data_IF_528537748268
#
_entry.id   IF_528537748268
#
_cell.length_a   1.000
_cell.length_b   1.000
_cell.length_c   1.000
_cell.angle_alpha   90.00
_cell.angle_beta   90.00
_cell.angle_gamma   90.00
#
_symmetry.space_group_name_H-M   'P 1'
#
loop_
_entity.id
_entity.type
_entity.pdbx_description
1 polymer ?
#
# COMPACT_ATOMS: atom_id res chain seq x y z
N UNK A 1 -3.07 -37.24 -59.01
CA UNK A 1 -3.77 -38.44 -58.78
C UNK A 1 -3.87 -38.65 -56.70
N UNK A 2 -4.66 -38.46 -56.14
CA UNK A 2 -4.61 -38.80 -54.91
C UNK A 2 -3.82 -37.68 -53.98
N UNK A 3 -4.71 -36.75 -53.11
CA UNK A 3 -5.93 -36.90 -52.71
C UNK A 3 -6.61 -35.45 -51.35
N UNK A 4 -7.40 -35.15 -51.22
CA UNK A 4 -8.10 -34.68 -50.38
C UNK A 4 -8.04 -34.65 -48.58
N UNK A 5 -8.20 -33.14 -48.30
CA UNK A 5 -8.73 -33.62 -46.65
C UNK A 5 -8.03 -32.01 -46.38
N UNK A 6 -8.91 -31.00 -45.26
CA UNK A 6 -10.25 -30.43 -45.08
C UNK A 6 -10.50 -30.89 -44.01
N UNK A 7 -10.10 -30.27 -42.43
CA UNK A 7 -10.63 -30.15 -41.47
C UNK A 7 -10.10 -28.52 -40.48
N UNK A 8 -11.47 -28.40 -40.75
CA UNK A 8 -11.33 -27.16 -39.52
C UNK A 8 -11.13 -27.62 -38.35
N UNK A 9 -11.14 -26.14 -36.78
CA UNK A 9 -11.68 -26.62 -35.48
C UNK A 9 -10.58 -26.61 -34.64
N UNK A 10 -11.22 -25.57 -33.88
CA UNK A 10 -11.14 -25.16 -32.36
C UNK A 10 -10.01 -24.67 -31.61
N UNK A 11 -9.89 -23.51 -31.47
CA UNK A 11 -9.32 -23.02 -29.79
C UNK A 11 -10.17 -23.30 -28.72
N UNK A 12 -8.65 -24.23 -27.84
CA UNK A 12 -9.49 -24.79 -26.71
C UNK A 12 -8.58 -24.08 -25.57
N UNK A 13 -9.43 -23.77 -24.29
CA UNK A 13 -9.26 -23.13 -23.34
C UNK A 13 -8.01 -23.67 -22.33
N UNK A 14 -6.93 -23.06 -21.92
CA UNK A 14 -6.64 -22.90 -20.17
C UNK A 14 -5.56 -24.63 -20.16
N UNK A 15 -4.38 -23.95 -19.64
CA UNK A 15 -2.72 -25.20 -19.33
C UNK A 15 -2.62 -24.76 -18.14
N UNK A 16 -2.97 -24.65 -16.85
CA UNK A 16 -2.46 -24.53 -15.41
C UNK A 16 -1.22 -25.47 -15.11
N UNK A 17 -0.62 -25.26 -15.22
CA UNK A 17 0.96 -25.27 -14.67
C UNK A 17 0.59 -26.22 -13.13
N UNK A 18 0.40 -27.56 -13.19
CA UNK A 18 0.61 -28.06 -12.15
C UNK A 18 1.35 -28.51 -10.68
N UNK A 19 0.77 -28.10 -9.86
CA UNK A 19 1.31 -28.09 -8.38
C UNK A 19 1.95 -29.40 -8.27
N UNK A 20 3.56 -29.43 -8.38
CA UNK A 20 4.36 -30.44 -7.54
C UNK A 20 4.15 -30.39 -6.29
N UNK A 21 3.49 -31.18 -5.48
CA UNK A 21 3.21 -30.89 -3.39
C UNK A 21 4.87 -32.15 -3.67
N UNK A 22 5.72 -30.91 -2.98
CA UNK A 22 6.76 -31.59 -2.11
C UNK A 22 6.35 -31.68 -0.75
N UNK A 23 5.88 -33.09 -0.13
CA UNK A 23 5.48 -33.38 0.95
C UNK A 23 6.41 -33.04 2.42
N UNK A 24 7.41 -32.18 1.87
CA UNK A 24 8.61 -31.96 3.29
C UNK A 24 8.32 -30.19 3.91
N UNK A 25 7.74 -29.70 3.81
CA UNK A 25 7.46 -28.51 4.18
C UNK A 25 6.97 -28.32 5.92
N UNK A 26 7.76 -28.39 6.93
CA UNK A 26 7.67 -28.58 8.18
C UNK A 26 6.90 -27.36 9.19
N UNK A 27 6.31 -27.20 8.90
CA UNK A 27 5.73 -25.56 9.17
C UNK A 27 3.71 -26.08 9.31
N UNK A 28 3.27 -26.93 8.68
CA UNK A 28 2.33 -27.98 9.10
C UNK A 28 1.87 -29.09 9.15
N UNK A 29 2.16 -29.93 10.61
CA UNK A 29 1.54 -31.16 10.96
C UNK A 29 0.93 -31.19 12.24
N UNK A 30 -0.53 -31.21 12.60
CA UNK A 30 -0.44 -31.50 13.80
C UNK A 30 -1.33 -32.72 13.55
N UNK A 31 -0.59 -33.84 14.14
CA UNK A 31 -1.55 -35.33 15.14
C UNK A 31 -0.76 -36.21 14.64
N UNK A 32 -0.31 -37.55 15.51
CA UNK A 32 -0.27 -38.35 15.84
C UNK A 32 0.95 -39.51 14.91
N UNK A 33 1.70 -39.73 15.90
CA UNK A 33 1.89 -41.13 16.39
C UNK A 33 3.48 -41.62 16.93
N UNK A 34 3.62 -42.36 17.58
CA UNK A 34 4.13 -43.10 18.84
C UNK A 34 5.57 -43.35 18.79
N UNK A 35 6.74 -42.39 19.76
CA UNK A 35 7.53 -43.07 20.20
C UNK A 35 7.84 -42.65 21.62
N UNK A 36 7.59 -42.78 22.96
CA UNK A 36 7.94 -44.30 23.15
C UNK A 36 9.27 -43.92 24.01
N UNK A 37 8.99 -43.39 25.54
CA UNK A 37 9.88 -43.40 26.22
C UNK A 37 9.24 -43.60 27.82
N UNK A 38 9.11 -44.79 28.28
CA UNK A 38 8.83 -45.28 29.87
C UNK A 38 9.20 -44.08 30.50
N UNK A 39 8.50 -43.94 31.90
CA UNK A 39 8.69 -44.52 33.09
C UNK A 39 7.64 -44.07 34.11
N UNK A 40 7.42 -44.76 35.06
CA UNK A 40 6.70 -45.30 36.31
C UNK A 40 5.67 -44.00 37.06
N UNK A 41 4.50 -44.89 36.85
CA UNK A 41 3.43 -44.34 38.18
C UNK A 41 3.24 -43.53 39.11
N UNK A 42 2.56 -42.79 39.03
CA UNK A 42 2.23 -42.21 40.36
C UNK A 42 0.69 -40.88 39.96
N UNK A 43 -0.12 -41.50 40.47
CA UNK A 43 -1.66 -40.82 40.61
C UNK A 43 -1.71 -39.83 41.21
N UNK A 44 -2.69 -38.64 40.84
CA UNK A 44 -3.42 -37.44 41.13
C UNK A 44 -4.07 -36.22 40.26
N UNK A 45 -5.45 -36.38 40.53
CA UNK A 45 -6.09 -35.75 40.01
C UNK A 45 -6.11 -34.25 40.69
N UNK A 46 -6.16 -33.53 39.92
CA UNK A 46 -6.02 -32.26 40.40
C UNK A 46 -6.32 -30.47 39.24
N UNK A 47 -7.14 -29.98 38.98
CA UNK A 47 -6.81 -29.12 37.96
C UNK A 47 -6.16 -27.84 38.22
N UNK A 48 -5.59 -27.02 37.41
CA UNK A 48 -4.38 -26.25 37.12
C UNK A 48 -4.22 -25.66 35.71
N UNK A 49 -4.66 -24.65 35.72
CA UNK A 49 -4.13 -23.90 33.98
C UNK A 49 -2.59 -23.67 33.77
N UNK A 50 -1.91 -24.48 33.17
CA UNK A 50 -0.52 -24.03 32.88
C UNK A 50 -0.59 -23.33 31.21
N UNK A 51 -0.36 -22.28 31.83
CA UNK A 51 0.25 -20.76 31.09
C UNK A 51 1.48 -20.36 30.68
N UNK A 52 1.87 -21.02 29.15
CA UNK A 52 3.20 -20.96 28.50
C UNK A 52 3.47 -19.40 28.37
N UNK A 53 3.36 -18.65 29.36
CA UNK A 53 4.12 -17.38 28.96
C UNK A 53 5.03 -16.89 30.29
N UNK A 54 5.80 -17.18 30.33
CA UNK A 54 6.88 -16.10 31.22
C UNK A 54 8.32 -17.25 31.04
N UNK A 55 8.87 -16.65 30.26
CA UNK A 55 10.59 -16.70 30.71
C UNK A 55 11.01 -16.11 28.85
N UNK A 56 10.95 -15.24 28.80
CA UNK A 56 12.57 -14.44 27.78
C UNK A 56 12.26 -12.87 27.89
N UNK A 57 12.41 -12.05 29.38
CA UNK A 57 12.05 -10.70 28.89
C UNK A 57 13.39 -10.47 29.65
N UNK A 58 14.58 -9.62 29.64
CA UNK A 58 15.58 -8.82 30.01
C UNK A 58 16.82 -9.48 30.50
N UNK A 59 17.52 -9.37 29.47
CA UNK A 59 18.89 -9.02 29.39
C UNK A 59 19.32 -8.48 27.80
N UNK A 60 19.70 -7.09 28.18
CA UNK A 60 20.44 -6.60 26.61
C UNK A 60 21.80 -6.87 26.01
N UNK A 61 21.75 -6.55 24.44
CA UNK A 61 22.99 -6.11 24.58
C UNK A 61 24.11 -7.51 24.05
N UNK A 62 24.90 -7.68 23.04
CA UNK A 62 25.95 -7.79 21.97
C UNK A 62 26.53 -8.73 22.65
N UNK A 63 26.56 -10.07 21.83
CA UNK A 63 28.10 -10.73 21.36
C UNK A 63 27.36 -11.96 20.55
N UNK A 64 28.25 -12.64 19.62
CA UNK A 64 27.28 -13.00 18.18
C UNK A 64 26.68 -14.71 18.33
N UNK A 65 25.77 -14.77 18.59
CA UNK A 65 25.20 -16.26 18.12
C UNK A 65 23.86 -16.41 17.65
N UNK A 66 23.62 -15.45 16.67
CA UNK A 66 21.89 -15.48 15.81
C UNK A 66 21.95 -15.48 14.70
N UNK A 67 23.01 -15.25 13.82
CA UNK A 67 22.58 -14.82 12.74
C UNK A 67 21.81 -16.05 11.67
N UNK A 68 22.19 -16.77 11.82
CA UNK A 68 21.21 -18.48 11.47
C UNK A 68 19.75 -18.45 11.73
N UNK A 69 19.53 -17.93 12.73
CA UNK A 69 18.24 -17.83 13.12
C UNK A 69 17.34 -16.39 13.40
N UNK A 70 17.75 -15.77 12.48
CA UNK A 70 17.58 -14.28 12.58
C UNK A 70 15.82 -14.37 11.42
N UNK A 71 15.06 -13.32 12.10
CA UNK A 71 13.76 -13.39 10.36
C UNK A 71 13.90 -12.96 9.70
N UNK A 72 13.48 -13.79 8.85
CA UNK A 72 14.18 -13.57 7.41
C UNK A 72 12.76 -12.54 6.50
N UNK A 73 12.91 -11.14 7.46
CA UNK A 73 11.56 -10.44 6.93
C UNK A 73 12.21 -8.78 6.75
N UNK A 74 12.26 -8.06 6.12
CA UNK A 74 13.04 -6.55 6.63
C UNK A 74 11.56 -5.90 6.51
N UNK A 75 11.73 -5.07 6.84
CA UNK A 75 10.48 -3.66 6.92
C UNK A 75 10.94 -2.52 5.94
N UNK A 76 9.86 -2.16 4.96
CA UNK A 76 10.30 -1.02 4.42
C UNK A 76 9.30 -0.13 4.52
N UNK A 77 9.73 1.40 4.77
CA UNK A 77 8.90 2.23 5.08
C UNK A 77 9.64 3.18 3.68
N UNK A 78 8.99 3.96 3.56
CA UNK A 78 9.41 5.11 2.47
C UNK A 78 8.99 4.78 0.99
N UNK A 79 8.19 3.91 1.08
CA UNK A 79 7.62 3.25 -0.83
C UNK A 79 6.91 4.55 -1.30
N UNK A 80 7.08 4.90 -2.16
CA UNK A 80 6.24 5.78 -3.62
C UNK A 80 4.69 5.11 -3.49
N UNK A 81 4.07 6.00 -3.16
CA UNK A 81 2.41 5.77 -3.25
C UNK A 81 2.02 4.78 -4.00
N UNK A 82 2.71 4.98 -5.35
CA UNK A 82 2.45 4.14 -6.54
C UNK A 82 3.16 3.10 -6.73
N UNK A 83 4.26 2.65 -6.00
CA UNK A 83 5.06 1.15 -5.71
C UNK A 83 3.92 0.30 -6.19
N UNK A 84 4.89 -0.92 -6.98
CA UNK A 84 4.09 -2.07 -7.02
C UNK A 84 5.34 -3.04 -6.42
N UNK A 85 4.73 -4.74 -6.44
CA UNK A 85 6.25 -5.63 -6.21
C UNK A 85 6.90 -5.50 -7.42
N UNK A 86 6.89 -5.17 -8.35
CA UNK A 86 7.78 -5.02 -9.54
C UNK A 86 9.08 -3.87 -9.48
N UNK A 87 9.02 -3.01 -8.44
CA UNK A 87 9.64 -2.16 -7.98
C UNK A 87 10.39 -2.22 -6.29
N UNK A 88 9.86 -3.48 -5.56
CA UNK A 88 9.80 -3.65 -4.65
C UNK A 88 11.06 -4.94 -5.20
N UNK A 89 10.90 -5.60 -5.84
CA UNK A 89 12.00 -6.74 -6.92
C UNK A 89 13.18 -6.36 -7.28
N UNK A 90 13.28 -4.97 -8.38
CA UNK A 90 13.98 -4.37 -8.71
C UNK A 90 15.21 -3.57 -7.76
N UNK A 91 14.43 -3.22 -6.69
CA UNK A 91 14.83 -2.58 -5.27
C UNK A 91 15.52 -3.16 -5.00
N UNK A 92 15.30 -4.65 -4.44
CA UNK A 92 15.79 -5.93 -4.13
C UNK A 92 16.77 -6.59 -4.78
N UNK A 93 16.81 -6.15 -6.23
CA UNK A 93 17.81 -7.08 -7.37
C UNK A 93 18.93 -7.75 -6.81
N UNK A 94 19.06 -8.85 -7.05
CA UNK A 94 20.21 -9.95 -6.72
C UNK A 94 20.10 -10.66 -5.61
N UNK A 95 18.88 -10.61 -5.02
CA UNK A 95 18.40 -10.93 -3.57
C UNK A 95 17.16 -11.81 -4.03
N UNK A 96 16.70 -13.21 -3.33
CA UNK A 96 15.95 -13.70 -3.74
C UNK A 96 14.50 -13.35 -2.87
N UNK A 97 13.46 -12.58 -3.05
CA UNK A 97 12.49 -12.50 -2.46
C UNK A 97 11.39 -13.62 -2.78
N UNK A 98 10.28 -13.80 -1.44
CA UNK A 98 9.78 -15.07 -2.10
C UNK A 98 8.24 -14.49 -1.56
N UNK A 99 8.08 -13.38 -0.94
CA UNK A 99 6.91 -12.70 -0.87
C UNK A 99 7.15 -11.37 -0.12
N UNK A 100 6.00 -10.12 -1.03
CA UNK A 100 5.69 -9.05 -0.41
C UNK A 100 4.64 -8.50 -0.09
N UNK A 101 4.30 -8.26 1.38
CA UNK A 101 3.30 -7.49 1.39
C UNK A 101 3.23 -6.11 1.66
N UNK A 102 2.69 -5.75 1.18
CA UNK A 102 2.46 -3.72 0.66
C UNK A 102 0.94 -3.89 1.81
N UNK A 103 1.53 -2.96 2.83
CA UNK A 103 0.18 -2.59 3.65
C UNK A 103 -0.19 -1.45 3.34
N UNK A 104 -2.07 -1.79 3.75
CA UNK A 104 -2.97 -1.12 3.85
C UNK A 104 -3.41 -0.07 4.93
N UNK A 105 -3.62 1.17 4.49
CA UNK A 105 -4.14 1.61 6.12
C UNK A 105 -5.14 2.38 5.77
N UNK A 106 -6.72 1.83 5.97
CA UNK A 106 -7.87 2.36 5.33
C UNK A 106 -7.75 2.40 4.18
N UNK A 107 -8.00 1.37 3.20
CA UNK A 107 -8.03 1.12 2.20
C UNK A 107 -6.99 1.94 1.29
N UNK A 108 -6.16 2.21 1.35
CA UNK A 108 -4.94 2.79 0.86
C UNK A 108 -3.39 2.83 1.37
N UNK A 109 -2.83 2.09 0.28
CA UNK A 109 -1.32 2.20 0.33
C UNK A 109 -0.51 3.00 1.02
N UNK A 110 -0.29 2.28 2.36
CA UNK A 110 0.32 3.33 3.55
C UNK A 110 1.76 3.62 3.18
N UNK A 111 2.94 3.16 2.13
CA UNK A 111 3.81 3.31 2.13
C UNK A 111 5.25 2.68 2.44
N UNK A 112 4.42 1.64 3.46
CA UNK A 112 5.27 1.02 4.35
C UNK A 112 4.70 -0.81 3.51
N UNK A 113 5.75 -1.83 3.53
CA UNK A 113 5.75 -3.06 3.27
C UNK A 113 6.68 -4.21 4.16
N UNK A 114 6.54 -5.38 4.02
CA UNK A 114 6.88 -6.35 4.75
C UNK A 114 7.88 -7.19 3.17
N UNK A 115 8.67 -8.04 3.44
CA UNK A 115 9.44 -8.07 2.34
C UNK A 115 10.30 -9.72 2.79
N UNK A 116 9.86 -10.80 2.44
CA UNK A 116 10.16 -12.10 2.60
C UNK A 116 11.10 -12.62 2.05
N UNK A 117 12.36 -12.92 1.95
CA UNK A 117 13.42 -13.19 2.04
C UNK A 117 13.40 -14.89 1.77
N UNK A 118 14.55 -15.66 0.84
CA UNK A 118 14.45 -16.91 1.43
C UNK A 118 15.70 -17.57 2.17
N UNK A 119 16.25 -16.90 2.75
CA UNK A 119 17.32 -16.65 3.51
C UNK A 119 17.08 -15.85 4.53
N UNK A 120 17.68 -15.72 6.25
CA UNK A 120 18.04 -14.79 6.79
C UNK A 120 19.73 -14.13 6.71
N UNK A 121 20.29 -14.71 5.61
CA UNK A 121 21.29 -13.83 5.33
C UNK A 121 21.20 -12.79 3.84
N UNK A 122 20.18 -13.45 3.25
CA UNK A 122 19.13 -12.54 2.23
C UNK A 122 18.86 -11.34 3.02
N UNK A 123 18.11 -11.17 4.25
CA UNK A 123 17.72 -10.07 4.97
C UNK A 123 18.55 -9.30 5.34
N UNK A 124 19.78 -9.82 6.19
CA UNK A 124 20.78 -8.68 6.11
C UNK A 124 21.51 -8.09 5.05
N UNK A 125 21.48 -8.93 4.48
CA UNK A 125 21.93 -7.90 2.71
C UNK A 125 20.98 -7.14 2.16
N UNK A 126 19.60 -7.22 2.35
CA UNK A 126 18.24 -6.44 2.40
C UNK A 126 18.97 -4.87 2.93
N UNK A 127 19.22 -4.72 4.04
CA UNK A 127 19.34 -4.06 5.05
C UNK A 127 20.58 -3.05 4.23
N UNK A 128 21.52 -3.40 3.79
CA UNK A 128 22.62 -2.57 2.85
C UNK A 128 21.53 -1.77 1.89
N UNK A 129 20.72 -1.95 1.72
CA UNK A 129 20.13 -1.10 0.61
C UNK A 129 19.38 -0.03 1.44
N UNK A 130 19.33 0.63 2.74
CA UNK A 130 18.60 1.09 3.53
C UNK A 130 19.48 2.61 2.63
N UNK A 131 18.00 3.52 3.02
CA UNK A 131 18.65 5.01 2.11
C UNK A 131 18.79 4.93 0.86
N UNK A 132 18.65 3.88 0.25
CA UNK A 132 18.59 3.68 -1.34
C UNK A 132 17.31 4.09 -2.26
N UNK A 133 17.29 5.26 -2.63
CA UNK A 133 16.40 5.18 -4.09
C UNK A 133 15.36 4.61 -4.63
N UNK A 134 13.84 4.44 -3.95
CA UNK A 134 13.14 3.67 -5.29
C UNK A 134 12.19 5.26 -6.24
N UNK A 135 13.25 5.36 -7.31
CA UNK A 135 12.78 6.85 -7.81
C UNK A 135 13.47 8.04 -7.50
N UNK A 136 11.75 8.78 -7.22
CA UNK A 136 12.27 10.27 -6.31
C UNK A 136 12.28 9.87 -4.82
N UNK A 137 11.93 8.77 -4.50
CA UNK A 137 12.11 8.65 -2.65
C UNK A 137 13.27 7.88 -1.99
N UNK A 138 13.64 8.53 -1.35
CA UNK A 138 14.73 7.64 -0.12
C UNK A 138 13.79 6.13 0.65
N UNK A 139 14.14 5.23 0.51
CA UNK A 139 13.15 3.88 1.38
C UNK A 139 14.15 3.63 2.34
N UNK A 140 13.54 3.54 3.98
CA UNK A 140 14.08 3.22 4.86
C UNK A 140 13.96 1.60 4.87
N UNK A 141 14.79 0.51 5.17
CA UNK A 141 14.84 -0.87 5.32
C UNK A 141 15.26 -1.30 6.74
N UNK A 142 14.24 -1.46 7.50
CA UNK A 142 14.55 -2.30 9.01
C UNK A 142 14.77 -3.79 9.17
N UNK A 143 15.55 -3.81 9.80
CA UNK A 143 14.74 -5.27 11.11
C UNK A 143 13.53 -5.40 11.16
N UNK A 144 12.80 -6.67 10.48
CA UNK A 144 11.24 -6.85 10.75
C UNK A 144 11.68 -7.52 11.89
N UNK A 145 10.67 -7.19 13.00
CA UNK A 145 10.18 -8.41 14.57
C UNK A 145 8.77 -9.41 14.00
N UNK A 146 9.03 -10.61 14.39
CA UNK A 146 8.04 -10.95 13.97
C UNK A 146 6.66 -11.18 14.13
N UNK A 147 6.44 -9.79 15.26
CA UNK A 147 5.26 -9.65 15.53
C UNK A 147 4.34 -8.81 14.91
N UNK A 148 5.63 -7.86 14.42
CA UNK A 148 4.91 -6.72 14.00
C UNK A 148 4.53 -7.30 11.97
N UNK A 149 5.48 -8.20 11.64
CA UNK A 149 5.20 -9.04 10.75
C UNK A 149 3.90 -9.55 10.83
N UNK A 150 3.27 -10.62 12.21
CA UNK A 150 2.23 -10.95 11.59
C UNK A 150 0.81 -10.24 11.74
N UNK A 151 1.22 -9.38 13.19
CA UNK A 151 0.03 -8.27 13.15
C UNK A 151 -0.26 -7.20 11.59
N UNK A 152 0.61 -7.32 10.44
CA UNK A 152 0.22 -6.71 9.46
C UNK A 152 -0.43 -8.00 8.43
N UNK A 153 0.11 -8.86 8.88
CA UNK A 153 -0.36 -9.90 7.72
C UNK A 153 -2.41 -10.13 7.98
N UNK A 154 -2.40 -10.48 9.59
CA UNK A 154 -3.70 -10.23 10.25
C UNK A 154 -4.46 -9.17 9.66
N UNK A 155 -4.19 -8.04 9.61
CA UNK A 155 -4.99 -6.39 9.00
C UNK A 155 -4.80 -6.29 7.83
N UNK A 156 -4.67 -7.02 6.83
CA UNK A 156 -4.06 -7.08 5.45
C UNK A 156 -5.49 -8.33 5.19
N UNK A 157 -5.53 -9.33 6.00
CA UNK A 157 -6.45 -10.66 5.90
C UNK A 157 -8.05 -9.75 5.82
N UNK A 158 -8.20 -9.40 7.01
CA UNK A 158 -9.43 -9.00 7.26
C UNK A 158 -10.07 -7.48 6.72
N UNK A 159 -8.57 -6.90 6.03
CA UNK A 159 -9.42 -5.81 4.68
C UNK A 159 -9.66 -7.04 3.73
N UNK A 160 -9.37 -7.99 3.34
CA UNK A 160 -9.81 -8.73 1.73
C UNK A 160 -11.28 -9.53 2.39
N UNK A 161 -12.25 -9.35 3.48
CA UNK A 161 -13.36 -9.70 3.78
C UNK A 161 -13.35 -11.24 3.64
N UNK A 162 -12.26 -12.12 3.49
CA UNK A 162 -12.66 -13.62 3.79
C UNK A 162 -12.25 -13.57 4.93
N UNK A 163 -13.30 -13.53 5.68
CA UNK A 163 -13.29 -13.75 7.16
C UNK A 163 -14.57 -13.89 7.84
N UNK A 164 -15.58 -14.95 7.22
CA UNK A 164 -17.13 -14.86 7.71
C UNK A 164 -17.21 -14.63 9.51
N UNK A 165 -18.01 -14.09 9.55
CA UNK A 165 -18.84 -14.00 10.89
C UNK A 165 -17.98 -14.63 12.11
N UNK A 166 -17.79 -13.83 13.46
CA UNK A 166 -18.01 -14.08 14.91
C UNK A 166 -17.20 -13.06 16.48
N UNK A 167 -18.10 -12.79 16.26
CA UNK A 167 -18.18 -11.98 17.75
C UNK A 167 -16.81 -11.00 18.56
N UNK A 168 -17.13 -9.97 19.01
CA UNK A 168 -17.57 -9.36 20.41
C UNK A 168 -16.70 -9.35 21.08
N UNK A 169 -16.48 -7.73 21.92
CA UNK A 169 -16.18 -7.46 23.14
C UNK A 169 -14.89 -7.35 23.86
N UNK A 170 -14.48 -6.29 24.43
CA UNK A 170 -15.34 -5.28 25.27
C UNK A 170 -13.62 -4.31 25.52
N UNK A 171 -14.30 -2.83 25.71
CA UNK A 171 -13.95 -2.10 26.82
C UNK A 171 -12.45 -1.93 27.96
N UNK A 172 -12.80 -0.50 27.92
CA UNK A 172 -11.85 0.42 28.68
C UNK A 172 -10.44 1.05 28.43
N UNK A 173 -10.41 2.60 27.82
CA UNK A 173 -11.10 3.98 29.20
C UNK A 173 -10.08 4.65 29.23
N UNK A 174 -10.16 5.85 29.08
CA UNK A 174 -9.59 7.15 29.70
C UNK A 174 -8.36 7.96 29.19
N UNK A 175 -8.12 8.63 28.98
CA UNK A 175 -6.99 9.69 28.91
C UNK A 175 -7.37 10.63 27.89
N UNK A 176 -7.70 11.89 28.40
CA UNK A 176 -7.83 13.05 27.93
C UNK A 176 -6.58 14.29 28.18
N UNK A 177 -6.04 14.49 27.25
CA UNK A 177 -5.54 15.69 26.96
C UNK A 177 -5.13 16.21 26.08
N UNK A 178 -6.21 17.51 25.27
CA UNK A 178 -5.52 18.28 24.53
C UNK A 178 -5.18 18.52 23.12
N UNK A 179 -6.06 19.18 22.36
CA UNK A 179 -5.67 20.37 21.36
C UNK A 179 -4.81 19.84 20.13
N UNK A 180 -5.57 19.64 19.49
CA UNK A 180 -4.90 19.95 17.83
C UNK A 180 -6.09 20.41 16.83
N UNK A 181 -6.45 21.37 16.15
CA UNK A 181 -7.80 21.58 15.52
C UNK A 181 -7.98 20.69 14.55
N UNK A 182 -9.48 21.08 14.23
CA UNK A 182 -10.20 19.96 13.15
C UNK A 182 -9.57 19.73 11.53
N UNK A 183 -8.70 18.97 11.74
CA UNK A 183 -7.74 18.39 10.62
C UNK A 183 -9.72 18.03 9.50
N UNK A 184 -9.85 18.60 8.87
CA UNK A 184 -11.30 18.16 7.89
C UNK A 184 -10.72 17.46 6.91
N UNK A 185 -9.52 16.94 7.04
CA UNK A 185 -8.90 15.41 5.71
C UNK A 185 -10.00 14.21 6.46
N UNK A 186 -10.22 13.97 7.44
CA UNK A 186 -11.43 12.81 7.78
C UNK A 186 -12.66 12.74 7.06
N UNK A 187 -13.18 14.03 6.34
CA UNK A 187 -14.15 14.05 5.97
C UNK A 187 -14.85 13.67 3.93
N UNK A 188 -13.06 14.14 3.40
CA UNK A 188 -13.33 13.80 2.10
C UNK A 188 -12.82 12.61 1.55
N UNK A 189 -13.16 11.49 1.84
CA UNK A 189 -12.75 10.02 1.31
C UNK A 189 -14.05 9.12 1.08
N UNK A 190 -15.67 9.75 1.89
CA UNK A 190 -16.66 8.86 1.63
C UNK A 190 -17.34 9.79 0.88
N UNK A 191 -17.08 10.97 0.47
CA UNK A 191 -18.19 11.92 0.09
C UNK A 191 -17.43 12.46 -1.77
N UNK A 192 -16.27 11.59 -1.94
CA UNK A 192 -15.84 11.37 -3.40
C UNK A 192 -16.96 10.66 -4.72
N UNK A 193 -18.15 9.72 -4.17
CA UNK A 193 -19.03 9.22 -5.17
C UNK A 193 -20.43 9.54 -4.84
N UNK A 194 -20.44 10.54 -3.92
CA UNK A 194 -21.82 11.70 -3.80
C UNK A 194 -21.70 12.44 -4.43
N UNK A 195 -19.86 12.93 -4.96
CA UNK A 195 -20.17 14.21 -5.88
C UNK A 195 -20.77 14.39 -7.22
N UNK A 196 -21.97 15.02 -7.71
CA UNK A 196 -21.94 15.13 -9.00
C UNK A 196 -20.83 15.50 -9.91
N UNK A 197 -19.97 14.72 -10.55
CA UNK A 197 -19.42 14.92 -11.66
C UNK A 197 -19.79 15.73 -12.32
N UNK A 198 -19.19 17.40 -12.51
CA UNK A 198 -19.29 18.41 -13.34
C UNK A 198 -18.18 18.32 -14.21
N UNK A 199 -18.37 19.52 -15.51
CA UNK A 199 -16.96 19.68 -16.09
C UNK A 199 -15.67 20.21 -15.57
N UNK A 200 -15.95 20.64 -14.09
CA UNK A 200 -14.78 21.27 -13.37
C UNK A 200 -13.56 19.99 -12.45
N UNK A 201 -12.44 20.21 -12.21
CA UNK A 201 -11.59 19.61 -11.66
C UNK A 201 -10.87 20.61 -11.12
N UNK A 202 -10.91 20.45 -9.57
CA UNK A 202 -9.91 20.95 -8.59
C UNK A 202 -8.58 20.70 -9.04
N UNK A 203 -7.49 20.98 -8.28
CA UNK A 203 -6.33 20.35 -8.19
C UNK A 203 -5.56 20.87 -7.21
N UNK A 204 -5.26 20.30 -6.44
CA UNK A 204 -4.37 20.12 -5.21
C UNK A 204 -3.19 19.79 -5.34
N UNK A 205 -1.70 20.46 -4.69
CA UNK A 205 -0.67 19.89 -4.73
C UNK A 205 0.68 19.84 -5.67
N UNK A 206 -0.17 20.66 -6.88
CA UNK A 206 0.50 21.45 -7.44
C UNK A 206 2.13 22.10 -7.27
N UNK A 207 3.25 22.22 -8.12
CA UNK A 207 4.34 22.38 -7.65
C UNK A 207 4.44 23.89 -7.67
N UNK A 208 4.93 25.18 -6.79
CA UNK A 208 5.01 26.45 -6.68
C UNK A 208 5.07 27.06 -8.18
N UNK A 209 6.26 26.15 -8.81
CA UNK A 209 6.27 27.05 -10.32
C UNK A 209 6.06 25.88 -11.94
N UNK A 210 4.53 25.65 -11.28
CA UNK A 210 3.52 25.08 -12.15
C UNK A 210 3.17 26.40 -13.02
N UNK A 211 3.67 25.94 -14.42
CA UNK A 211 2.97 26.65 -15.22
C UNK A 211 1.56 26.03 -16.44
N UNK A 212 0.65 26.69 -16.56
CA UNK A 212 -0.49 25.87 -17.14
C UNK A 212 0.18 25.27 -17.96
N UNK A 213 0.87 25.49 -19.11
CA UNK A 213 1.32 24.26 -19.97
C UNK A 213 1.83 22.97 -19.24
N UNK A 214 2.31 23.35 -18.29
CA UNK A 214 2.31 21.82 -17.37
C UNK A 214 1.30 21.30 -17.26
N UNK A 215 0.05 22.21 -16.34
CA UNK A 215 -1.00 21.67 -16.05
C UNK A 215 -2.06 20.64 -17.49
N UNK A 216 -1.98 21.48 -18.93
CA UNK A 216 -2.45 20.93 -20.07
C UNK A 216 -1.71 19.39 -20.42
N UNK A 217 -0.29 19.56 -20.27
CA UNK A 217 0.35 18.30 -20.60
C UNK A 217 0.18 17.13 -19.69
N UNK A 218 0.15 17.35 -18.17
CA UNK A 218 -0.59 16.45 -17.40
C UNK A 218 -1.52 15.80 -17.65
N UNK A 219 -2.60 16.10 -17.98
CA UNK A 219 -3.87 15.70 -18.76
C UNK A 219 -3.61 15.26 -19.86
N UNK A 220 -2.65 15.67 -21.27
CA UNK A 220 -2.20 15.04 -22.34
C UNK A 220 -3.17 15.30 -23.29
N UNK A 221 -3.02 15.48 -24.63
CA UNK A 221 -3.45 15.88 -25.85
C UNK A 221 -4.85 15.07 -25.66
N UNK A 222 -5.07 13.64 -25.30
CA UNK A 222 -6.44 13.46 -25.66
C UNK A 222 -7.77 14.39 -25.19
N UNK A 223 -7.33 15.33 -24.16
CA UNK A 223 -8.43 15.87 -23.77
C UNK A 223 -9.05 17.34 -23.98
N UNK A 224 -8.24 18.05 -25.33
CA UNK A 224 -8.46 19.35 -25.87
C UNK A 224 -8.29 20.20 -24.67
N UNK A 225 -7.28 20.29 -24.15
CA UNK A 225 -7.51 21.13 -23.04
C UNK A 225 -6.40 22.31 -23.47
N UNK A 226 -7.07 23.31 -23.33
CA UNK A 226 -6.50 24.91 -23.78
C UNK A 226 -6.53 25.01 -22.45
N UNK A 227 -5.08 26.45 -22.57
CA UNK A 227 -4.30 27.09 -21.42
C UNK A 227 -5.68 27.51 -20.91
N UNK A 228 -6.50 28.49 -21.70
CA UNK A 228 -7.83 29.14 -21.21
C UNK A 228 -8.68 28.93 -19.99
N UNK A 229 -8.77 27.32 -20.08
CA UNK A 229 -9.78 26.78 -19.04
C UNK A 229 -9.13 26.29 -17.83
N UNK A 230 -7.68 26.76 -17.69
CA UNK A 230 -6.97 26.54 -16.72
C UNK A 230 -6.50 28.04 -15.86
N UNK A 231 -7.17 27.88 -14.58
CA UNK A 231 -7.11 29.03 -14.03
C UNK A 231 -5.97 28.54 -12.16
N UNK A 232 -4.70 28.67 -12.54
CA UNK A 232 -3.94 28.44 -11.23
C UNK A 232 -4.33 29.70 -9.80
N UNK A 233 -4.80 29.28 -9.30
CA UNK A 233 -5.05 29.86 -7.90
C UNK A 233 -4.31 30.41 -7.18
N UNK A 234 -3.92 31.77 -7.22
CA UNK A 234 -2.95 32.81 -6.70
C UNK A 234 -3.12 33.83 -5.49
N UNK A 235 -2.58 33.98 -4.26
CA UNK A 235 -3.08 34.78 -3.18
C UNK A 235 -3.00 36.24 -3.81
N UNK A 236 -3.39 37.23 -3.16
CA UNK A 236 -3.13 38.86 -2.87
C UNK A 236 -1.80 39.13 -3.04
N UNK A 237 -0.80 38.17 -2.36
CA UNK A 237 0.16 38.32 -2.51
C UNK A 237 1.24 38.11 -3.66
N UNK A 238 0.74 37.55 -4.73
CA UNK A 238 1.25 37.13 -5.99
C UNK A 238 2.15 35.68 -5.88
N UNK A 239 1.38 35.14 -4.54
CA UNK A 239 1.69 33.55 -4.79
C UNK A 239 1.00 32.60 -5.45
N UNK A 240 1.38 31.48 -5.84
CA UNK A 240 1.03 30.45 -6.06
C UNK A 240 0.06 29.69 -4.93
N UNK A 241 -0.42 28.88 -4.43
CA UNK A 241 -0.88 28.15 -3.83
C UNK A 241 -1.09 26.95 -3.76
N UNK A 242 -0.44 26.29 -5.04
CA UNK A 242 -0.39 24.68 -5.22
C UNK A 242 -1.98 24.43 -5.53
N UNK A 243 -3.05 25.27 -5.84
CA UNK A 243 -4.21 24.90 -6.48
C UNK A 243 -4.61 25.56 -7.62
N UNK A 244 -5.35 25.03 -8.50
CA UNK A 244 -5.82 25.15 -9.87
C UNK A 244 -6.78 24.68 -9.75
N UNK A 245 -7.45 24.85 -10.79
CA UNK A 245 -8.98 24.61 -11.67
C UNK A 245 -8.90 24.57 -12.98
N UNK A 246 -9.60 23.63 -13.53
CA UNK A 246 -9.46 23.06 -15.02
C UNK A 246 -10.84 22.36 -14.94
N UNK A 247 -11.71 23.08 -16.40
CA UNK A 247 -12.96 23.06 -16.82
C UNK A 247 -12.75 22.15 -18.38
N UNK A 248 -13.41 21.20 -18.40
CA UNK A 248 -13.33 19.93 -19.01
C UNK A 248 -14.44 20.14 -20.30
N UNK A 249 -14.30 20.11 -21.60
CA UNK A 249 -15.63 19.89 -22.79
C UNK A 249 -16.99 19.60 -21.94
N UNK A 250 -16.81 18.38 -21.58
CA UNK A 250 -17.93 17.93 -20.48
C UNK A 250 -17.65 16.79 -19.43
N UNK A 251 -18.86 16.77 -18.73
CA UNK A 251 -18.53 15.90 -17.29
C UNK A 251 -17.74 14.51 -17.32
N UNK A 252 -17.94 14.14 -18.44
CA UNK A 252 -17.52 12.48 -19.04
C UNK A 252 -16.14 12.93 -18.86
N UNK A 253 -15.40 13.42 -19.54
CA UNK A 253 -14.27 13.88 -19.88
C UNK A 253 -13.68 14.52 -18.27
N UNK A 254 -13.99 14.89 -17.60
CA UNK A 254 -13.49 15.26 -16.18
C UNK A 254 -13.58 13.88 -15.47
N UNK A 255 -14.77 13.47 -15.56
CA UNK A 255 -14.55 11.72 -15.15
C UNK A 255 -13.46 10.54 -15.71
N UNK A 256 -13.15 11.27 -17.05
CA UNK A 256 -11.87 10.32 -17.37
C UNK A 256 -10.89 10.65 -17.06
N UNK A 257 -10.51 12.15 -16.66
CA UNK A 257 -9.68 12.97 -16.08
C UNK A 257 -9.06 12.58 -14.61
N UNK A 258 -10.07 12.09 -14.27
CA UNK A 258 -9.78 11.70 -12.83
C UNK A 258 -8.90 10.41 -12.69
N UNK A 259 -9.04 9.74 -13.39
CA UNK A 259 -7.96 8.17 -13.92
C UNK A 259 -6.24 9.10 -13.73
N UNK A 260 -6.28 10.00 -13.94
CA UNK A 260 -4.88 11.08 -13.19
C UNK A 260 -4.16 11.36 -12.02
N UNK A 261 -5.67 10.98 -10.81
CA UNK A 261 -5.45 11.60 -9.86
C UNK A 261 -4.43 10.69 -9.22
N UNK A 262 -3.39 11.07 -8.14
CA UNK A 262 -2.46 10.83 -7.98
C UNK A 262 -1.06 10.56 -8.55
N UNK A 263 -1.33 10.81 -9.86
CA UNK A 263 -0.07 11.14 -10.90
C UNK A 263 1.10 12.49 -10.50
N UNK A 264 1.83 12.67 -11.23
CA UNK A 264 2.76 13.43 -10.34
C UNK A 264 3.42 14.99 -11.98
N UNK A 265 3.21 15.93 -11.62
CA UNK A 265 3.39 17.20 -12.14
C UNK A 265 5.40 17.61 -10.86
N UNK A 266 6.38 17.08 -12.15
CA UNK A 266 7.99 17.45 -11.65
C UNK A 266 7.64 16.95 -10.15
N UNK A 267 8.24 16.99 -8.99
CA UNK A 267 8.29 16.41 -7.84
C UNK A 267 7.27 16.08 -6.96
N UNK A 268 6.06 16.63 -7.46
CA UNK A 268 4.72 16.76 -6.74
C UNK A 268 3.83 15.83 -7.11
N UNK A 269 2.96 15.18 -6.06
CA UNK A 269 1.78 14.59 -6.53
C UNK A 269 0.35 15.20 -6.89
N UNK A 270 -0.23 15.11 -7.43
CA UNK A 270 -1.32 16.07 -7.75
C UNK A 270 -2.72 15.30 -7.35
N UNK A 271 -3.28 16.12 -6.53
CA UNK A 271 -5.08 15.37 -5.93
C UNK A 271 -5.83 16.25 -7.14
N UNK A 272 -6.47 15.00 -7.50
CA UNK A 272 -7.70 15.71 -8.71
C UNK A 272 -9.21 15.40 -7.71
N UNK A 273 -9.95 16.65 -6.99
CA UNK A 273 -11.49 16.90 -6.62
C UNK A 273 -12.55 16.94 -7.44
N UNK A 274 -13.84 16.40 -7.98
CA UNK A 274 -14.48 17.14 -8.64
C UNK A 274 -15.10 18.72 -7.98
N UNK A 275 -15.21 19.52 -8.17
CA UNK A 275 -15.65 20.93 -8.84
C UNK A 275 -16.74 21.21 -9.23
N UNK A 276 -17.31 22.71 -8.58
CA UNK A 276 -18.59 22.89 -9.99
C UNK A 276 -17.69 24.36 -10.50
N UNK A 277 -18.32 25.03 -11.58
CA UNK A 277 -17.91 26.36 -12.40
C UNK A 277 -18.10 27.23 -11.64
N UNK A 278 -18.68 27.25 -10.28
CA UNK A 278 -18.95 28.08 -9.62
C UNK A 278 -17.86 28.40 -8.23
N UNK A 279 -17.59 27.32 -7.83
CA UNK A 279 -16.65 27.29 -7.13
C UNK A 279 -15.17 27.92 -7.83
N UNK A 280 -15.21 27.14 -9.08
CA UNK A 280 -13.48 28.39 -9.68
C UNK A 280 -13.85 29.82 -10.05
N UNK A 281 -14.96 29.54 -10.21
CA UNK A 281 -15.28 31.42 -10.75
C UNK A 281 -14.91 32.24 -9.06
N UNK A 282 -15.06 32.01 -7.94
CA UNK A 282 -15.15 32.04 -6.90
C UNK A 282 -13.73 32.39 -6.09
N UNK A 283 -13.29 31.08 -7.17
CA UNK A 283 -11.80 31.04 -6.67
C UNK A 283 -10.73 31.93 -7.37
N UNK A 284 -10.91 32.26 -8.62
CA UNK A 284 -10.64 33.15 -9.54
C UNK A 284 -10.82 34.62 -9.40
N UNK A 285 -12.40 34.86 -8.74
CA UNK A 285 -12.36 36.33 -8.04
C UNK A 285 -11.87 36.81 -7.04
N UNK A 286 -10.91 35.69 -6.45
CA UNK A 286 -10.00 36.02 -4.84
C UNK A 286 -8.58 35.77 -5.46
N UNK A 287 -8.50 35.72 -6.61
CA UNK A 287 -7.25 35.43 -6.89
C UNK A 287 -6.41 36.68 -7.84
N UNK A 288 -7.71 38.09 -8.22
CA UNK A 288 -7.69 38.88 -9.08
C UNK A 288 -6.89 40.08 -7.62
N UNK A 289 -5.93 40.84 -8.00
CA UNK A 289 -5.72 41.92 -7.02
C UNK A 289 -6.44 43.00 -7.03
#
# INVERSE_FOLDING_TARGET
MWGTEGYSEAYEVGSKRPRVVDSTNPYFAVGAASAGFLLPYGGGYGGGDINYGAALSGYGSSTGSSSMYAFPVVRLRGLPFNCTDIDIFKFFSGLDVLDCLLTNKNGRFSGEAFVVFASPMQAEFALERDQQNMGRRYVEVFRCRKQDYYHAVAAEVNSLGIGGGGGGGGTGGEGDYSRGGPSSSARAHEGKDQMEYTEVLKLRGLPFSVTKADIVNFFGGDFGLAEDNVHVVVRADGRATGEAFVEFASAEEAKRAMGKDRMTIGPRYVELFPSTPEEARRAEARSRP
#
